data_IF_688291433657
#
_entry.id   IF_688291433657
#
_cell.length_a   1.000
_cell.length_b   1.000
_cell.length_c   1.000
_cell.angle_alpha   90.00
_cell.angle_beta   90.00
_cell.angle_gamma   90.00
#
_symmetry.space_group_name_H-M   'P 1'
#
loop_
_entity.id
_entity.type
_entity.pdbx_description
1 polymer ?
#
# COMPACT_ATOMS: atom_id res chain seq x y z
N UNK A 1 -18.62 -25.37 2.47
CA UNK A 1 -17.90 -24.11 2.69
C UNK A 1 -17.44 -23.55 1.86
N UNK A 2 -17.92 -22.63 0.92
CA UNK A 2 -17.24 -22.51 -0.16
C UNK A 2 -16.67 -20.60 -0.08
N UNK A 3 -15.38 -21.15 0.19
CA UNK A 3 -14.78 -19.30 0.18
C UNK A 3 -14.51 -18.74 -0.12
N UNK A 4 -15.42 -17.34 -0.33
CA UNK A 4 -15.51 -16.73 -1.70
C UNK A 4 -13.95 -16.07 -2.10
N UNK A 5 -14.09 -16.17 -3.57
CA UNK A 5 -12.98 -15.64 -4.07
C UNK A 5 -11.98 -14.88 -3.77
N UNK A 6 -12.75 -14.17 -2.49
CA UNK A 6 -12.35 -12.48 -2.25
C UNK A 6 -11.24 -12.63 -1.29
N UNK A 7 -11.73 -13.99 -0.06
CA UNK A 7 -11.04 -14.64 1.29
C UNK A 7 -10.26 -15.09 0.99
N UNK A 8 -9.87 -16.08 -0.18
CA UNK A 8 -8.92 -17.04 -1.04
C UNK A 8 -7.85 -15.81 -1.98
N UNK A 9 -8.14 -14.67 -2.39
CA UNK A 9 -7.44 -14.01 -2.82
C UNK A 9 -6.70 -12.79 -1.53
N UNK A 10 -7.46 -12.30 -0.26
CA UNK A 10 -7.08 -11.91 0.79
C UNK A 10 -5.87 -13.06 1.29
N UNK A 11 -5.98 -14.14 1.74
CA UNK A 11 -5.00 -15.21 2.27
C UNK A 11 -4.09 -15.64 1.49
N UNK A 12 -3.66 -15.70 -0.14
CA UNK A 12 -2.80 -15.72 -0.74
C UNK A 12 -2.09 -14.46 -0.65
N UNK A 13 -2.70 -12.76 -0.59
CA UNK A 13 -1.70 -12.00 -0.47
C UNK A 13 -0.97 -12.01 0.61
N UNK A 14 -1.89 -11.83 1.27
CA UNK A 14 -1.44 -11.64 3.35
C UNK A 14 -0.11 -12.80 3.35
N UNK A 15 -0.28 -14.30 2.48
CA UNK A 15 0.81 -15.09 3.22
C UNK A 15 1.95 -14.60 2.05
N UNK A 16 2.29 -13.91 0.93
CA UNK A 16 2.79 -12.83 0.09
C UNK A 16 4.02 -12.74 0.46
N UNK A 17 2.66 -11.24 1.49
CA UNK A 17 3.52 -9.71 2.24
C UNK A 17 3.74 -11.07 3.64
N UNK A 18 3.63 -11.86 3.93
CA UNK A 18 4.46 -12.37 5.30
C UNK A 18 5.84 -12.94 4.84
N UNK A 19 6.32 -13.32 3.33
CA UNK A 19 6.98 -13.79 2.89
C UNK A 19 8.04 -12.85 2.70
N UNK A 20 7.85 -11.33 2.39
CA UNK A 20 8.24 -10.41 2.28
C UNK A 20 9.22 -10.08 3.73
N UNK A 21 8.78 -10.47 4.65
CA UNK A 21 9.29 -10.33 6.08
C UNK A 21 10.22 -11.01 6.38
N UNK A 22 10.77 -11.82 5.64
CA UNK A 22 12.25 -12.70 5.77
C UNK A 22 13.57 -11.69 5.68
N UNK A 23 14.08 -12.08 6.77
CA UNK A 23 15.45 -11.29 7.19
C UNK A 23 16.00 -10.27 8.08
N UNK A 24 14.62 -9.54 8.41
CA UNK A 24 14.61 -8.42 9.56
C UNK A 24 14.18 -8.73 10.96
N UNK A 25 14.66 -7.76 11.63
CA UNK A 25 14.49 -7.78 13.51
C UNK A 25 12.75 -7.76 13.48
N UNK A 26 12.48 -7.86 14.85
CA UNK A 26 11.14 -7.81 14.95
C UNK A 26 9.91 -6.10 14.94
N UNK A 27 11.12 -5.62 15.13
CA UNK A 27 10.47 -3.86 15.40
C UNK A 27 10.23 -3.64 13.53
N UNK A 28 11.61 -3.90 12.81
CA UNK A 28 11.41 -3.61 11.49
C UNK A 28 10.07 -4.33 10.52
N UNK A 29 9.91 -5.96 11.06
CA UNK A 29 8.71 -6.21 10.22
C UNK A 29 7.37 -5.92 11.09
N UNK A 30 7.10 -5.37 11.79
CA UNK A 30 5.82 -4.30 12.18
C UNK A 30 5.69 -3.38 11.58
N UNK A 31 6.84 -2.53 11.40
CA UNK A 31 7.10 -1.01 10.56
C UNK A 31 6.60 -1.24 9.18
N UNK A 32 6.66 -2.50 8.62
CA UNK A 32 6.71 -3.16 7.15
C UNK A 32 5.16 -3.48 7.03
N UNK A 33 4.86 -3.92 7.95
CA UNK A 33 3.14 -4.45 8.17
C UNK A 33 2.30 -3.69 8.09
N UNK A 34 2.80 -2.54 8.71
CA UNK A 34 1.54 -1.28 8.81
C UNK A 34 1.23 -0.55 7.73
N UNK A 35 1.48 -0.65 6.37
CA UNK A 35 1.04 -0.05 5.00
C UNK A 35 0.15 -1.28 4.94
N UNK A 36 0.08 -2.57 4.74
CA UNK A 36 -0.20 -3.70 4.48
C UNK A 36 -1.95 -3.93 5.30
N UNK A 37 -2.50 -3.02 5.14
CA UNK A 37 -3.83 -2.92 5.57
C UNK A 37 -5.08 -4.18 4.84
N UNK A 38 -5.89 -4.69 5.00
CA UNK A 38 -6.72 -4.89 4.01
C UNK A 38 -7.25 -4.47 2.79
N UNK A 39 -7.61 -3.19 3.11
CA UNK A 39 -7.46 -2.50 2.08
C UNK A 39 -6.75 -2.28 1.29
N UNK A 40 -5.69 -2.40 1.44
CA UNK A 40 -4.59 -2.06 0.47
C UNK A 40 -4.22 -3.27 -0.36
N UNK A 41 -4.23 -4.00 0.90
CA UNK A 41 -3.62 -5.95 0.06
C UNK A 41 -5.16 -6.01 -1.13
N UNK A 42 -6.49 -5.93 -1.17
CA UNK A 42 -7.48 -5.51 -1.96
C UNK A 42 -6.89 -5.09 -3.31
N UNK A 43 -6.31 -3.46 -3.06
CA UNK A 43 -6.05 -2.29 -3.75
C UNK A 43 -4.94 -3.20 -4.70
N UNK A 44 -4.07 -3.95 -4.60
CA UNK A 44 -2.84 -4.47 -5.32
C UNK A 44 -3.43 -5.88 -5.46
N UNK A 45 -4.03 -6.23 -5.24
CA UNK A 45 -4.90 -7.90 -6.09
C UNK A 45 -5.49 -7.14 -7.59
N UNK A 46 -6.45 -6.13 -7.00
CA UNK A 46 -6.90 -5.49 -8.43
C UNK A 46 -5.79 -5.39 -9.47
N UNK A 47 -4.74 -4.60 -9.19
CA UNK A 47 -3.57 -3.64 -10.22
C UNK A 47 -2.84 -5.08 -10.30
N UNK A 48 -2.87 -6.24 -9.97
CA UNK A 48 -2.37 -7.87 -10.09
C UNK A 48 -3.21 -7.94 -11.12
N UNK A 49 -4.12 -8.32 -11.13
CA UNK A 49 -5.58 -8.84 -12.10
C UNK A 49 -5.45 -7.39 -13.36
N UNK A 50 -5.49 -6.45 -12.96
CA UNK A 50 -5.45 -6.09 -14.09
C UNK A 50 -4.00 -5.85 -15.05
N UNK A 51 -2.87 -6.71 -14.56
CA UNK A 51 -1.75 -6.60 -15.19
C UNK A 51 -0.63 -5.51 -14.87
N UNK A 52 -1.07 -4.48 -14.40
CA UNK A 52 -0.12 -3.27 -13.67
C UNK A 52 1.00 -3.86 -12.65
N UNK A 53 0.94 -4.96 -12.11
CA UNK A 53 2.04 -5.28 -11.50
C UNK A 53 1.71 -6.92 -10.88
N UNK A 54 3.12 -7.37 -11.16
CA UNK A 54 3.18 -9.07 -11.18
C UNK A 54 3.26 -9.23 -9.94
N UNK A 55 4.70 -8.31 -9.36
CA UNK A 55 5.17 -8.75 -7.91
C UNK A 55 5.62 -7.99 -6.99
N UNK A 56 5.49 -7.45 -6.33
CA UNK A 56 5.88 -6.96 -4.74
C UNK A 56 6.84 -7.48 -4.00
N UNK A 57 8.23 -6.93 -4.07
CA UNK A 57 9.54 -7.55 -3.07
C UNK A 57 9.31 -6.25 -2.38
N UNK A 58 10.73 -6.37 -1.90
CA UNK A 58 11.53 -5.74 -0.73
C UNK A 58 11.19 -4.02 0.07
N UNK A 59 10.90 -3.61 0.33
CA UNK A 59 11.14 -2.23 0.78
C UNK A 59 12.19 -1.41 0.64
N UNK A 60 11.88 -0.31 -0.87
CA UNK A 60 12.90 0.56 -0.64
C UNK A 60 12.98 1.87 0.15
N UNK A 61 12.06 2.56 0.95
CA UNK A 61 12.43 3.45 1.67
C UNK A 61 10.86 3.15 2.60
N UNK A 62 11.15 3.69 4.07
CA UNK A 62 10.18 3.55 4.88
C UNK A 62 10.00 4.79 5.30
N UNK A 63 8.88 5.57 5.44
CA UNK A 63 8.38 6.83 5.94
C UNK A 63 7.27 7.12 6.80
N UNK A 64 7.24 7.87 7.33
CA UNK A 64 5.97 8.26 8.45
C UNK A 64 4.74 8.52 7.14
N UNK A 65 4.78 8.91 6.16
CA UNK A 65 3.48 9.05 5.56
C UNK A 65 3.13 7.88 4.61
N UNK A 66 4.17 6.63 4.59
CA UNK A 66 3.96 5.77 3.58
C UNK A 66 5.71 4.73 2.89
N UNK A 67 5.31 3.63 2.53
CA UNK A 67 6.75 3.08 2.52
C UNK A 67 6.73 2.77 0.77
N UNK A 68 8.22 2.58 0.64
CA UNK A 68 8.18 2.48 -0.88
C UNK A 68 8.61 0.69 -1.05
N UNK A 69 7.93 0.59 -2.05
CA UNK A 69 8.50 -1.42 -2.35
C UNK A 69 9.14 -1.07 -3.90
N UNK A 70 10.00 -1.83 -4.18
CA UNK A 70 10.41 -2.31 -5.17
C UNK A 70 9.63 -3.93 -6.04
N UNK A 71 9.01 -3.44 -6.87
CA UNK A 71 7.84 -4.03 -7.71
C UNK A 71 7.98 -4.58 -9.27
N UNK A 72 7.17 -5.01 -9.67
CA UNK A 72 7.97 -5.37 -11.66
C UNK A 72 6.29 -5.48 -11.53
N UNK A 73 6.28 -5.51 -13.34
CA UNK A 73 5.46 -5.80 -13.96
C UNK A 73 5.23 -7.22 -14.81
N UNK A 74 4.33 -7.60 -15.67
CA UNK A 74 4.13 -9.02 -16.19
C UNK A 74 5.80 -9.00 -17.20
N UNK A 75 6.48 -8.14 -17.78
CA UNK A 75 7.45 -8.60 -18.41
C UNK A 75 9.09 -7.69 -17.35
N UNK A 76 8.79 -8.24 -16.23
CA UNK A 76 9.73 -8.16 -15.11
C UNK A 76 10.21 -6.58 -15.21
N UNK A 77 9.72 -5.50 -15.98
CA UNK A 77 10.00 -4.00 -15.77
C UNK A 77 9.85 -3.53 -14.21
N UNK A 78 11.27 -2.75 -13.66
CA UNK A 78 11.10 -2.64 -12.28
C UNK A 78 10.17 -1.16 -12.45
N UNK A 79 9.72 -1.19 -10.96
CA UNK A 79 8.75 -0.05 -10.72
C UNK A 79 8.96 0.16 -9.07
N UNK A 80 8.60 1.29 -8.62
CA UNK A 80 8.52 2.00 -7.34
C UNK A 80 6.54 2.05 -7.05
N UNK A 81 6.41 0.85 -6.12
CA UNK A 81 5.11 0.90 -5.58
C UNK A 81 5.34 1.63 -3.89
N UNK A 82 4.94 3.41 -4.07
CA UNK A 82 4.38 3.84 -2.89
C UNK A 82 2.75 3.61 -2.39
N UNK A 83 3.32 3.41 -1.12
CA UNK A 83 2.18 2.84 -0.32
C UNK A 83 1.46 3.76 1.11
N UNK A 84 0.92 4.58 0.58
CA UNK A 84 0.57 5.64 2.10
C UNK A 84 0.17 4.89 2.65
N UNK A 85 0.39 5.78 4.03
CA UNK A 85 -0.29 5.31 5.29
C UNK A 85 -1.50 5.44 5.45
N UNK A 86 -2.84 5.19 5.83
CA UNK A 86 -4.61 5.65 5.53
C UNK A 86 -4.44 5.52 7.37
N UNK A 87 -4.52 4.48 8.21
CA UNK A 87 -4.59 4.13 9.10
C UNK A 87 -3.53 4.97 10.42
N UNK A 88 -2.85 4.82 10.35
CA UNK A 88 -1.19 5.41 10.99
C UNK A 88 -0.88 6.60 11.01
N UNK A 89 -0.97 7.25 9.82
CA UNK A 89 -0.33 8.54 9.41
C UNK A 89 -0.52 9.43 10.31
N UNK A 90 0.91 9.61 10.98
CA UNK A 90 1.15 10.81 11.49
C UNK A 90 1.38 12.05 11.06
N UNK A 91 1.27 11.96 9.19
CA UNK A 91 1.37 13.24 8.82
C UNK A 91 -0.08 14.19 8.53
N UNK A 92 0.08 15.24 9.57
CA UNK A 92 -1.06 15.63 10.13
C UNK A 92 -1.73 17.30 9.11
N UNK A 93 -0.60 17.36 8.11
CA UNK A 93 -0.21 18.99 7.31
C UNK A 93 -0.62 18.90 5.86
N UNK A 94 -1.19 17.42 5.08
CA UNK A 94 -1.77 17.23 3.75
C UNK A 94 -2.77 18.87 3.32
N UNK A 95 -3.46 18.92 4.34
CA UNK A 95 -4.40 19.57 3.87
C UNK A 95 -3.21 21.55 3.48
N UNK A 96 -2.48 21.75 4.16
CA UNK A 96 -1.36 23.18 3.81
C UNK A 96 -0.90 22.93 2.79
N UNK A 97 -0.66 21.95 2.35
CA UNK A 97 -0.41 21.96 0.54
C UNK A 97 -0.83 21.85 -0.51
N UNK A 98 -2.21 21.40 0.16
CA UNK A 98 -3.30 21.48 -0.83
C UNK A 98 -3.96 22.34 -0.93
N UNK A 99 -4.26 23.39 0.20
CA UNK A 99 -4.72 24.74 -0.12
C UNK A 99 -4.30 25.44 -0.36
N UNK A 100 -6.21 26.16 -1.23
CA UNK A 100 -5.37 27.06 -2.48
C UNK A 100 -5.16 26.27 -4.06
N UNK A 101 -4.89 25.35 -3.81
CA UNK A 101 -4.86 24.20 -5.12
C UNK A 101 -6.11 24.37 -6.06
N UNK A 102 -6.34 24.44 -7.20
CA UNK A 102 -7.55 24.62 -7.90
C UNK A 102 -7.98 23.03 -8.28
N UNK A 103 -6.57 22.09 -8.28
CA UNK A 103 -6.93 20.74 -8.59
C UNK A 103 -7.89 20.07 -7.33
N UNK A 104 -7.98 20.29 -5.99
CA UNK A 104 -8.10 20.14 -4.80
C UNK A 104 -9.07 20.88 -4.28
N UNK A 105 -10.50 22.09 -4.85
CA UNK A 105 -11.62 22.58 -4.81
C UNK A 105 -12.67 21.35 -4.21
N UNK A 106 -13.18 22.03 -3.06
CA UNK A 106 -14.14 21.46 -2.69
C UNK A 106 -13.34 20.56 -1.79
N UNK A 107 -11.99 20.13 -1.32
CA UNK A 107 -11.32 19.55 -0.69
C UNK A 107 -11.23 19.77 0.60
N UNK A 108 -11.03 21.15 0.92
CA UNK A 108 -11.06 22.04 2.13
C UNK A 108 -11.99 21.72 2.98
N UNK A 109 -12.18 21.07 4.25
CA UNK A 109 -12.81 21.28 5.15
C UNK A 109 -13.74 19.73 5.63
N UNK A 110 -13.14 19.07 4.28
CA UNK A 110 -13.76 17.32 4.77
C UNK A 110 -12.95 16.50 4.82
N UNK A 111 -12.70 15.69 6.31
CA UNK A 111 -11.43 14.94 6.38
C UNK A 111 -11.99 13.56 5.94
N UNK A 112 -12.97 13.11 5.57
CA UNK A 112 -13.44 12.03 4.58
C UNK A 112 -13.13 11.85 3.13
N UNK A 113 -12.82 12.93 2.73
CA UNK A 113 -12.91 13.21 1.62
C UNK A 113 -11.58 13.26 0.82
N UNK A 114 -10.51 13.40 1.65
CA UNK A 114 -8.92 13.74 1.48
C UNK A 114 -8.70 12.14 1.58
#
# INVERSE_FOLDING_TARGET
>A
MHMSSYEEAYAYLERRVDALKTNKTGDEKETEAEVFDKKTLMTIYEFMKDGYIDSVHYPISTGKEGNVFYATDEEDEPMALKILRTSTSTFKRVAKYVEGDPRFKGVTGNRWKL
#
